data_IF_652937661628
#
_entry.id   IF_652937661628
#
_cell.length_a   1.000
_cell.length_b   1.000
_cell.length_c   1.000
_cell.angle_alpha   90.00
_cell.angle_beta   90.00
_cell.angle_gamma   90.00
#
_symmetry.space_group_name_H-M   'P 1'
#
loop_
_entity.id
_entity.type
_entity.pdbx_description
1 polymer ?
#
# COMPACT_ATOMS: atom_id res chain seq x y z
N UNK A 1 21.98 22.63 24.36
CA UNK A 1 21.06 21.85 25.19
C UNK A 1 22.41 20.52 25.71
N UNK A 2 22.55 20.68 27.03
CA UNK A 2 23.29 19.52 27.46
C UNK A 2 22.58 18.55 28.77
N UNK A 3 22.26 17.62 28.61
CA UNK A 3 21.29 16.98 29.40
C UNK A 3 22.20 15.87 30.09
N UNK A 4 23.73 16.46 29.95
CA UNK A 4 24.36 15.14 30.29
C UNK A 4 24.06 13.60 30.43
N UNK A 5 22.61 12.99 29.56
CA UNK A 5 22.92 11.96 29.35
C UNK A 5 21.26 11.40 30.28
N UNK A 6 21.56 12.81 31.27
CA UNK A 6 20.07 12.36 32.22
C UNK A 6 18.74 12.40 31.32
N UNK A 7 17.94 11.43 30.89
CA UNK A 7 16.47 11.65 30.37
C UNK A 7 15.67 12.59 31.08
N UNK A 8 14.77 13.68 30.41
CA UNK A 8 13.70 14.52 30.84
C UNK A 8 12.80 14.32 30.05
N UNK A 9 11.40 13.64 30.70
CA UNK A 9 10.25 13.15 30.07
C UNK A 9 9.29 14.59 29.59
N UNK A 10 9.62 15.52 30.16
CA UNK A 10 9.10 16.39 29.77
C UNK A 10 9.67 17.82 28.96
N UNK A 11 10.84 16.90 28.17
CA UNK A 11 11.32 18.07 27.27
C UNK A 11 9.99 17.98 26.08
N UNK A 12 9.80 19.07 25.66
CA UNK A 12 9.00 19.60 24.41
C UNK A 12 9.87 19.09 22.98
N UNK A 13 9.30 18.27 22.46
CA UNK A 13 10.15 18.11 20.67
C UNK A 13 9.64 19.58 20.22
N UNK A 14 10.34 20.06 19.46
CA UNK A 14 9.90 21.50 18.32
C UNK A 14 10.60 20.78 16.99
N UNK A 15 9.52 20.45 15.66
CA UNK A 15 9.87 19.92 15.10
C UNK A 15 10.81 21.26 13.58
N UNK A 16 11.42 21.50 13.08
CA UNK A 16 12.21 22.46 12.13
C UNK A 16 10.99 21.86 10.94
N UNK A 17 10.83 23.28 9.94
CA UNK A 17 9.87 23.70 9.32
C UNK A 17 9.68 22.59 8.38
N UNK A 18 10.70 21.75 7.71
CA UNK A 18 10.72 20.26 7.13
C UNK A 18 10.37 19.44 7.43
N UNK A 19 10.20 19.29 8.87
CA UNK A 19 10.49 17.76 9.67
C UNK A 19 8.68 17.67 10.04
N UNK A 20 7.93 16.64 9.54
CA UNK A 20 6.94 16.21 9.45
C UNK A 20 6.87 14.56 10.61
N UNK A 21 5.41 14.36 11.05
CA UNK A 21 5.70 13.37 11.59
C UNK A 21 5.15 12.01 10.64
N UNK A 22 5.04 10.86 10.71
CA UNK A 22 4.49 10.03 10.05
C UNK A 22 2.72 9.81 10.47
N UNK A 23 2.20 9.98 9.08
CA UNK A 23 0.38 9.08 9.27
C UNK A 23 0.73 8.40 10.20
N UNK A 24 -0.39 8.27 10.91
CA UNK A 24 -1.20 7.11 11.59
C UNK A 24 -1.47 5.91 10.45
N UNK A 25 -0.87 4.79 10.59
CA UNK A 25 -0.92 3.36 9.97
C UNK A 25 -1.68 2.43 10.54
N UNK A 26 -2.67 2.04 10.07
CA UNK A 26 -3.70 0.95 10.59
C UNK A 26 -3.58 -0.60 10.02
N UNK A 27 -3.74 -1.18 10.71
CA UNK A 27 -3.55 -2.80 10.85
C UNK A 27 -3.98 -3.71 9.68
N UNK A 28 -3.46 -4.59 9.00
CA UNK A 28 -4.22 -5.42 7.63
C UNK A 28 -5.91 -5.60 8.07
N UNK A 29 -6.84 -5.03 7.19
CA UNK A 29 -7.92 -5.42 7.24
C UNK A 29 -8.82 -6.70 6.98
N UNK A 30 -9.52 -7.25 7.68
CA UNK A 30 -10.02 -8.83 7.07
C UNK A 30 -9.84 -8.99 5.49
N UNK A 31 -10.89 -7.61 5.08
CA UNK A 31 -11.19 -8.10 3.41
C UNK A 31 -10.46 -6.32 2.92
N UNK A 32 -10.01 -6.55 1.46
CA UNK A 32 -9.53 -5.71 1.21
C UNK A 32 -10.12 -5.28 -0.31
N UNK A 33 -10.25 -4.08 -0.47
CA UNK A 33 -10.50 -3.36 -2.24
C UNK A 33 -9.41 -2.38 -2.50
N UNK A 34 -8.36 -2.74 -3.51
CA UNK A 34 -7.51 -2.05 -3.87
C UNK A 34 -8.10 -1.38 -5.84
N UNK A 35 -7.60 -0.31 -5.54
CA UNK A 35 -7.55 0.79 -7.08
C UNK A 35 -6.29 0.38 -7.40
N UNK A 36 -6.20 -0.02 -8.87
CA UNK A 36 -4.80 0.02 -9.60
C UNK A 36 -4.64 1.07 -10.24
N UNK A 37 -3.78 1.88 -9.42
CA UNK A 37 -3.29 2.96 -9.86
C UNK A 37 -2.50 3.93 -10.52
N UNK A 38 -1.73 2.44 -11.05
CA UNK A 38 -0.44 2.58 -11.86
C UNK A 38 -0.14 1.15 -12.55
N UNK A 39 0.05 1.34 -14.10
CA UNK A 39 1.07 0.29 -14.74
C UNK A 39 2.08 0.48 -15.56
N UNK A 40 3.36 -0.68 -14.99
CA UNK A 40 4.11 -0.10 -15.49
C UNK A 40 5.15 -1.23 -16.26
N UNK A 41 5.18 -0.97 -17.48
CA UNK A 41 5.25 -2.36 -18.71
C UNK A 41 6.66 -2.27 -18.87
N UNK A 42 7.52 -1.25 -18.47
CA UNK A 42 8.70 -1.78 -18.75
C UNK A 42 9.39 -2.99 -17.82
N UNK A 43 10.46 -3.83 -18.98
CA UNK A 43 10.84 -4.74 -18.44
C UNK A 43 11.60 -4.89 -16.79
N UNK A 44 12.36 -3.44 -16.29
CA UNK A 44 12.40 -3.23 -15.52
C UNK A 44 12.37 -2.07 -14.74
N UNK A 45 11.70 -1.45 -13.66
CA UNK A 45 11.77 0.00 -12.75
C UNK A 45 13.00 -0.06 -11.53
N UNK A 46 13.59 0.93 -12.00
CA UNK A 46 14.91 1.78 -11.17
C UNK A 46 13.63 1.90 -9.96
N UNK A 47 14.30 2.39 -8.30
CA UNK A 47 13.99 2.85 -7.76
C UNK A 47 14.09 4.53 -7.56
N UNK A 48 15.14 5.10 -8.78
CA UNK A 48 15.03 6.58 -8.75
C UNK A 48 13.67 7.25 -9.66
N UNK A 49 13.09 5.97 -10.85
CA UNK A 49 11.85 5.92 -11.49
C UNK A 49 10.40 6.20 -10.28
N UNK A 50 10.81 5.04 -9.26
CA UNK A 50 9.96 5.26 -8.34
C UNK A 50 9.56 6.18 -7.57
N UNK A 51 10.68 6.95 -7.28
CA UNK A 51 11.30 8.16 -6.26
C UNK A 51 12.22 8.77 -6.66
N UNK A 52 12.27 9.90 -7.45
CA UNK A 52 13.81 10.47 -7.96
C UNK A 52 14.28 11.10 -6.31
N UNK A 53 15.14 10.69 -6.09
CA UNK A 53 16.23 10.84 -5.22
C UNK A 53 17.05 12.23 -4.98
N UNK A 54 17.69 12.29 -6.17
CA UNK A 54 17.93 13.88 -6.06
C UNK A 54 17.45 15.20 -6.12
N UNK A 55 16.27 14.84 -6.51
CA UNK A 55 15.68 16.21 -6.43
C UNK A 55 14.53 16.14 -5.08
N UNK A 56 14.32 15.13 -4.50
CA UNK A 56 13.10 14.91 -3.00
C UNK A 56 14.86 15.12 -1.75
N UNK A 57 15.45 15.26 -2.08
CA UNK A 57 16.78 15.39 -0.74
C UNK A 57 16.52 16.15 0.43
N UNK A 58 15.37 17.31 -0.08
CA UNK A 58 14.97 18.23 1.10
C UNK A 58 13.84 18.06 1.92
N UNK A 59 13.56 16.82 1.60
CA UNK A 59 11.84 16.61 1.73
C UNK A 59 12.27 14.76 2.74
N UNK A 60 13.44 14.74 2.92
CA UNK A 60 13.31 13.00 3.26
C UNK A 60 12.99 12.79 4.90
N UNK A 61 13.17 14.13 5.96
CA UNK A 61 12.30 14.42 7.02
C UNK A 61 10.99 14.58 7.22
N UNK A 62 10.02 14.52 5.86
CA UNK A 62 8.90 14.86 5.76
C UNK A 62 8.26 14.14 4.81
N UNK A 63 7.32 13.02 5.43
CA UNK A 63 6.98 11.75 4.53
C UNK A 63 5.96 12.31 3.34
N UNK A 64 5.18 12.91 4.14
CA UNK A 64 3.98 13.51 2.84
C UNK A 64 4.66 14.51 1.72
N UNK A 65 5.11 15.11 2.48
CA UNK A 65 5.81 16.22 1.06
C UNK A 65 6.53 15.05 0.29
N UNK A 66 7.52 14.59 1.06
CA UNK A 66 8.59 13.60 -0.26
C UNK A 66 7.20 12.73 -1.10
N UNK A 67 6.15 12.03 -0.42
CA UNK A 67 5.44 11.09 -1.36
C UNK A 67 4.71 11.90 -2.13
N UNK A 68 5.02 13.12 -2.84
CA UNK A 68 4.33 14.01 -3.43
C UNK A 68 5.22 13.85 -4.97
N UNK A 69 6.13 13.36 -4.96
CA UNK A 69 7.17 12.79 -5.84
C UNK A 69 6.84 11.46 -6.38
N UNK A 70 6.68 10.91 -5.65
CA UNK A 70 6.46 8.75 -5.91
C UNK A 70 5.93 9.28 -7.64
N UNK A 71 6.54 8.05 -8.41
CA UNK A 71 6.12 7.96 -9.78
C UNK A 71 6.41 9.63 -10.86
N UNK A 72 6.87 10.88 -10.19
CA UNK A 72 6.74 11.91 -10.78
C UNK A 72 6.81 11.59 -12.40
N UNK A 73 8.35 11.42 -12.77
CA UNK A 73 8.54 10.90 -13.72
C UNK A 73 8.36 10.27 -14.53
N UNK A 74 7.86 9.05 -13.99
CA UNK A 74 6.80 7.72 -14.64
C UNK A 74 5.51 7.90 -14.76
N UNK A 75 4.78 7.75 -13.86
CA UNK A 75 3.53 8.20 -13.88
C UNK A 75 3.10 9.25 -13.13
N UNK A 76 3.20 10.57 -13.91
CA UNK A 76 2.51 11.97 -12.94
C UNK A 76 1.64 12.32 -12.62
N UNK A 77 0.88 11.27 -12.88
CA UNK A 77 -0.94 11.38 -12.57
C UNK A 77 -1.10 10.04 -11.57
N UNK A 78 0.06 9.18 -10.91
CA UNK A 78 -0.31 8.05 -10.06
C UNK A 78 -0.41 8.97 -8.67
N UNK A 79 0.25 9.80 -8.18
CA UNK A 79 0.06 10.53 -7.00
C UNK A 79 -1.62 10.92 -6.44
N UNK A 80 -2.14 11.57 -7.69
CA UNK A 80 -3.43 12.03 -7.28
C UNK A 80 -4.57 10.76 -7.92
N UNK A 81 -4.38 10.07 -8.64
CA UNK A 81 -5.14 8.47 -8.68
C UNK A 81 -5.22 8.00 -6.60
N UNK A 82 -4.05 7.29 -6.29
CA UNK A 82 -3.48 6.96 -5.20
C UNK A 82 -4.58 7.75 -4.33
N UNK A 83 -4.47 9.15 -3.93
CA UNK A 83 -4.83 10.01 -2.91
C UNK A 83 -6.37 10.02 -3.04
N UNK A 84 -7.45 9.90 -4.40
CA UNK A 84 -8.85 9.47 -4.49
C UNK A 84 -9.20 8.37 -3.86
N UNK A 85 -7.97 6.98 -4.51
CA UNK A 85 -8.88 6.05 -3.58
C UNK A 85 -8.60 6.25 -1.87
N UNK A 86 -7.70 6.89 -1.55
CA UNK A 86 -7.32 6.98 0.27
C UNK A 86 -8.19 7.63 1.02
N UNK A 87 -8.78 8.32 0.19
CA UNK A 87 -10.24 9.15 0.99
C UNK A 87 -11.20 7.99 1.48
N UNK A 88 -11.59 6.86 0.86
CA UNK A 88 -12.43 5.56 1.18
C UNK A 88 -11.71 5.30 2.74
N UNK A 89 -10.28 4.89 2.51
CA UNK A 89 -9.89 4.35 4.16
C UNK A 89 -9.37 5.38 4.65
N UNK A 90 -9.31 7.00 5.08
CA UNK A 90 -9.70 7.45 6.02
C UNK A 90 -10.88 7.59 6.45
N UNK A 91 -11.95 7.61 5.53
CA UNK A 91 -13.17 7.77 6.18
C UNK A 91 -13.50 6.74 7.06
N UNK A 92 -12.85 4.89 6.80
CA UNK A 92 -13.06 3.92 7.78
C UNK A 92 -12.47 4.17 8.93
N UNK A 93 -11.01 4.71 8.53
CA UNK A 93 -10.25 5.21 9.98
C UNK A 93 -11.19 5.95 10.63
N UNK A 94 -11.91 6.98 10.36
CA UNK A 94 -12.52 7.99 11.21
C UNK A 94 -13.67 8.05 11.54
N UNK A 95 -14.45 6.50 11.21
CA UNK A 95 -15.55 6.00 11.29
C UNK A 95 -17.04 6.32 10.28
N UNK A 96 -16.10 6.89 9.70
CA UNK A 96 -17.58 7.34 7.92
C UNK A 96 -17.52 6.73 7.75
N UNK A 97 -18.96 6.91 6.51
CA UNK A 97 -19.15 5.44 5.58
C UNK A 97 -18.19 6.10 4.25
N UNK A 98 -17.20 4.91 3.50
CA UNK A 98 -16.23 5.20 2.56
C UNK A 98 -17.11 5.51 1.34
N UNK A 99 -18.50 5.07 1.13
CA UNK A 99 -19.03 5.38 0.07
C UNK A 99 -19.67 6.46 -0.71
N UNK A 100 -20.17 7.43 0.95
CA UNK A 100 -20.23 8.51 0.75
C UNK A 100 -18.96 9.75 0.25
N UNK A 101 -18.03 9.26 0.88
CA UNK A 101 -16.53 9.92 0.36
C UNK A 101 -16.24 9.61 -0.74
N UNK A 102 -16.33 8.29 -1.05
CA UNK A 102 -16.20 8.14 -2.75
C UNK A 102 -17.14 7.49 -3.25
N UNK A 103 -18.10 8.05 -4.28
CA UNK A 103 -19.70 7.52 -4.75
C UNK A 103 -18.98 6.52 -5.40
N UNK A 104 -18.09 6.45 -6.04
CA UNK A 104 -17.72 5.30 -7.32
C UNK A 104 -17.17 4.14 -6.52
N UNK A 105 -17.56 3.77 -5.50
CA UNK A 105 -17.10 2.75 -4.93
C UNK A 105 -18.68 1.91 -4.21
N UNK A 106 -19.81 2.72 -4.66
CA UNK A 106 -21.08 1.91 -4.19
C UNK A 106 -21.48 0.82 -5.09
N UNK A 107 -21.34 0.99 -6.70
CA UNK A 107 -21.39 -0.09 -7.71
C UNK A 107 -20.27 -1.09 -7.28
N UNK A 108 -19.14 -0.78 -7.01
CA UNK A 108 -18.14 -1.84 -6.32
C UNK A 108 -18.45 -2.54 -5.29
N UNK A 109 -18.95 -2.07 -4.41
CA UNK A 109 -19.49 -2.74 -3.09
C UNK A 109 -21.07 -3.59 -3.30
N UNK A 110 -21.56 -3.21 -4.01
CA UNK A 110 -22.87 -3.85 -4.70
C UNK A 110 -22.40 -5.29 -4.99
N UNK A 111 -21.27 -5.45 -6.34
CA UNK A 111 -20.81 -6.35 -6.76
C UNK A 111 -20.37 -7.57 -5.63
N UNK A 112 -19.90 -6.82 -4.94
CA UNK A 112 -19.39 -7.50 -4.21
C UNK A 112 -19.88 -8.51 -3.25
N UNK A 113 -20.75 -7.80 -2.77
CA UNK A 113 -21.82 -7.66 -1.62
C UNK A 113 -22.68 -8.84 -2.05
N UNK A 114 -23.06 -9.70 -4.02
CA UNK A 114 -23.97 -10.07 -4.25
C UNK A 114 -23.40 -11.58 -4.10
N UNK A 115 -21.99 -11.86 -3.85
CA UNK A 115 -21.18 -13.09 -3.66
C UNK A 115 -20.47 -13.19 -2.22
N UNK A 116 -20.45 -11.99 -1.92
CA UNK A 116 -19.87 -11.96 -0.25
C UNK A 116 -20.99 -10.88 0.54
N UNK A 117 -21.92 -11.36 1.18
CA UNK A 117 -22.65 -10.45 1.78
C UNK A 117 -22.46 -9.98 3.17
N UNK A 118 -21.31 -10.75 3.42
CA UNK A 118 -20.86 -10.46 5.12
C UNK A 118 -20.32 -9.28 4.81
N UNK A 119 -18.98 -8.84 3.85
CA UNK A 119 -18.38 -7.93 3.65
C UNK A 119 -19.18 -6.56 4.07
N UNK A 120 -18.38 -5.67 4.63
CA UNK A 120 -19.24 -4.09 4.84
C UNK A 120 -18.04 -3.52 5.83
N UNK A 121 -18.68 -2.37 6.44
CA UNK A 121 -18.11 -1.28 7.00
C UNK A 121 -17.58 -2.50 8.59
N UNK A 122 -16.34 -2.34 8.89
CA UNK A 122 -15.71 -2.67 10.26
C UNK A 122 -15.26 -3.72 9.57
N UNK A 123 -15.11 -4.34 8.23
CA UNK A 123 -14.17 -5.66 8.17
C UNK A 123 -13.50 -5.46 6.62
N UNK A 124 -13.66 -4.22 6.04
CA UNK A 124 -12.81 -3.98 5.13
C UNK A 124 -12.03 -2.92 5.14
N UNK A 125 -11.31 -2.64 4.12
CA UNK A 125 -9.70 -2.03 3.72
C UNK A 125 -9.60 -0.98 2.32
N UNK A 126 -9.55 -0.06 2.42
CA UNK A 126 -9.36 0.76 1.11
C UNK A 126 -8.02 1.28 0.90
N UNK A 127 -7.12 1.00 -0.71
CA UNK A 127 -5.94 1.67 -0.78
C UNK A 127 -5.37 1.11 -2.54
N UNK A 128 -4.53 1.36 -2.85
CA UNK A 128 -4.23 1.51 -3.82
C UNK A 128 -2.83 0.44 -4.02
N UNK A 129 -2.74 0.17 -5.26
CA UNK A 129 -2.03 -1.01 -5.59
C UNK A 129 -1.06 -0.53 -7.32
N UNK A 130 -0.38 -0.64 -6.93
CA UNK A 130 0.78 -0.46 -8.53
C UNK A 130 0.63 -1.44 -9.23
N UNK A 131 0.66 -2.20 -10.43
CA UNK A 131 1.42 -2.78 -11.22
C UNK A 131 2.64 -2.53 -12.02
N UNK A 132 3.72 -3.82 -11.53
CA UNK A 132 5.32 -3.37 -12.66
C UNK A 132 5.77 -4.43 -12.47
N UNK A 133 6.43 -5.07 -13.66
CA UNK A 133 7.26 -5.60 -14.74
C UNK A 133 8.06 -6.45 -13.57
N UNK A 134 8.88 -5.57 -13.38
CA UNK A 134 10.59 -5.98 -12.40
C UNK A 134 10.47 -4.55 -11.71
N UNK A 135 9.76 -4.30 -10.52
CA UNK A 135 9.97 -2.95 -9.74
C UNK A 135 10.92 -3.26 -8.55
N UNK A 136 11.92 -2.17 -8.23
CA UNK A 136 12.76 -1.51 -7.13
C UNK A 136 14.28 -1.95 -7.40
N UNK A 137 14.86 -2.09 -8.92
CA UNK A 137 16.31 -1.82 -9.00
C UNK A 137 16.93 -0.65 -8.56
N UNK A 138 17.77 -1.05 -7.43
CA UNK A 138 18.18 0.09 -7.21
C UNK A 138 19.21 0.13 -5.52
N UNK A 139 19.00 0.98 -5.49
CA UNK A 139 19.80 1.22 -3.80
C UNK A 139 18.57 1.79 -2.70
N UNK A 140 17.41 2.87 -3.04
CA UNK A 140 17.02 3.80 -2.42
C UNK A 140 15.67 3.38 -1.53
N UNK A 141 15.43 3.70 -0.93
CA UNK A 141 14.13 2.80 0.08
C UNK A 141 12.90 3.73 0.49
N UNK A 142 12.82 4.73 -0.13
CA UNK A 142 12.08 5.88 0.30
C UNK A 142 10.74 5.61 -0.74
N UNK A 143 10.81 4.91 -1.41
CA UNK A 143 10.01 4.58 -2.53
C UNK A 143 8.56 3.82 -1.99
N UNK A 144 8.69 2.30 -0.84
CA UNK A 144 7.71 1.78 -0.47
C UNK A 144 6.96 2.81 0.87
N UNK A 145 7.99 3.41 1.59
CA UNK A 145 7.02 4.55 2.39
C UNK A 145 6.58 5.95 1.66
N UNK A 146 6.77 6.19 0.54
CA UNK A 146 6.04 7.16 0.20
C UNK A 146 4.74 6.30 -0.90
N UNK A 147 5.10 5.48 -1.19
CA UNK A 147 3.65 4.45 -1.56
C UNK A 147 2.27 4.33 -0.48
N UNK A 148 3.12 4.06 0.85
CA UNK A 148 2.40 3.48 1.88
C UNK A 148 1.77 5.03 2.40
N UNK A 149 2.16 6.38 2.86
CA UNK A 149 1.83 7.27 3.23
C UNK A 149 0.59 7.73 2.12
N UNK A 150 0.76 7.44 1.02
CA UNK A 150 -0.48 8.08 -0.21
C UNK A 150 -1.31 7.04 -0.08
N UNK A 151 -1.47 5.80 1.04
CA UNK A 151 -2.66 4.77 0.96
C UNK A 151 -2.11 3.09 0.33
N UNK A 152 -1.39 3.24 -0.23
CA UNK A 152 -0.47 1.64 -0.92
C UNK A 152 -0.85 0.79 -0.12
N UNK A 153 -1.37 -0.39 -0.57
CA UNK A 153 -1.58 -1.42 0.53
C UNK A 153 -0.76 -2.53 -0.12
N UNK A 154 -0.65 -2.40 -1.55
CA UNK A 154 0.20 -3.49 -2.23
C UNK A 154 1.17 -3.07 -3.54
N UNK A 155 1.75 -4.20 -3.84
CA UNK A 155 2.60 -3.93 -5.40
C UNK A 155 2.36 -5.27 -5.88
N UNK A 156 1.54 -4.98 -7.01
CA UNK A 156 2.05 -6.71 -8.29
C UNK A 156 2.87 -6.61 -8.86
N UNK A 157 3.87 -7.55 -9.26
CA UNK A 157 4.79 -7.50 -9.86
C UNK A 157 4.74 -9.01 -10.58
N UNK A 158 5.59 -9.25 -11.69
CA UNK A 158 5.97 -10.49 -11.86
C UNK A 158 7.04 -11.12 -11.28
N UNK A 159 8.61 -10.21 -10.96
CA UNK A 159 9.06 -10.18 -10.28
C UNK A 159 9.98 -8.97 -9.66
N UNK A 160 10.59 -9.04 -7.87
CA UNK A 160 11.36 -7.80 -7.52
C UNK A 160 12.46 -7.96 -8.31
N UNK A 161 12.75 -7.03 -8.27
CA UNK A 161 14.30 -6.81 -9.10
C UNK A 161 15.19 -7.14 -8.06
N UNK A 162 14.77 -6.53 -6.70
CA UNK A 162 15.73 -6.91 -5.61
C UNK A 162 15.19 -7.08 -4.33
N UNK A 163 15.68 -8.16 -3.85
CA UNK A 163 15.57 -8.79 -1.78
C UNK A 163 15.19 -7.08 -1.03
N UNK A 164 15.80 -5.85 -1.16
CA UNK A 164 15.72 -5.21 -0.39
C UNK A 164 14.40 -3.80 -1.02
N UNK A 165 14.09 -4.50 -1.90
CA UNK A 165 12.50 -3.51 -2.44
C UNK A 165 11.76 -4.10 -1.64
N UNK A 166 11.78 -5.73 -1.76
CA UNK A 166 10.62 -6.72 -1.44
C UNK A 166 10.40 -6.35 0.22
N UNK A 167 11.74 -6.16 1.12
CA UNK A 167 11.96 -6.10 2.53
C UNK A 167 11.19 -4.70 2.64
N UNK A 168 11.38 -3.68 2.10
CA UNK A 168 10.74 -2.75 2.46
C UNK A 168 9.54 -2.24 2.48
N UNK A 169 8.83 -3.17 1.25
CA UNK A 169 7.21 -2.89 1.00
C UNK A 169 6.51 -3.60 2.37
N UNK A 170 7.46 -4.85 2.71
CA UNK A 170 6.89 -5.54 3.83
C UNK A 170 7.40 -4.98 5.37
N UNK A 171 8.18 -3.84 5.71
CA UNK A 171 8.32 -3.57 6.59
C UNK A 171 7.62 -2.25 6.60
N UNK A 172 6.60 -1.58 5.72
CA UNK A 172 5.80 -0.62 5.44
C UNK A 172 4.10 -1.50 5.15
N UNK A 173 4.15 -2.47 5.99
CA UNK A 173 3.15 -3.43 5.80
C UNK A 173 2.40 -3.16 4.66
N UNK A 174 3.29 -3.09 3.41
CA UNK A 174 2.58 -3.76 2.20
C UNK A 174 2.58 -4.64 1.59
N UNK A 175 1.77 -5.42 0.91
CA UNK A 175 1.80 -6.81 0.53
C UNK A 175 2.58 -6.73 -1.01
N UNK A 176 3.49 -7.28 -0.87
CA UNK A 176 4.56 -8.00 -2.13
C UNK A 176 3.94 -9.05 -2.59
N UNK A 177 3.13 -8.94 -3.80
CA UNK A 177 2.31 -9.60 -4.45
C UNK A 177 3.12 -9.95 -6.00
N UNK A 178 3.05 -11.50 -6.04
CA UNK A 178 3.27 -11.82 -7.24
C UNK A 178 2.31 -12.24 -8.35
N UNK A 179 2.39 -12.10 -9.34
CA UNK A 179 1.40 -12.35 -10.52
C UNK A 179 2.38 -13.08 -11.54
N UNK A 180 1.98 -14.51 -12.22
CA UNK A 180 2.65 -15.26 -13.37
C UNK A 180 2.31 -14.26 -14.23
N UNK A 181 3.72 -14.12 -15.61
CA UNK A 181 3.56 -13.52 -16.58
C UNK A 181 2.35 -13.72 -17.41
N UNK A 182 2.26 -12.78 -18.40
CA UNK A 182 1.14 -12.79 -19.52
C UNK A 182 0.27 -11.69 -19.36
N UNK A 183 -0.72 -11.81 -20.32
CA UNK A 183 -2.15 -11.14 -20.00
C UNK A 183 -2.28 -10.93 -18.45
N UNK A 184 -2.83 -9.45 -17.83
CA UNK A 184 -3.43 -9.20 -16.97
C UNK A 184 -4.79 -9.06 -16.91
N UNK A 185 -5.51 -9.80 -15.83
CA UNK A 185 -6.70 -9.83 -15.47
C UNK A 185 -7.43 -8.75 -14.97
N UNK A 186 -6.71 -7.63 -15.06
CA UNK A 186 -7.13 -6.11 -14.76
C UNK A 186 -6.18 -4.73 -15.43
N UNK A 187 -6.67 -3.76 -15.53
CA UNK A 187 -6.05 -2.76 -16.25
C UNK A 187 -6.01 -1.56 -15.41
N UNK A 188 -5.42 -0.33 -15.64
CA UNK A 188 -5.53 0.96 -14.81
C UNK A 188 -7.06 1.39 -14.78
N UNK A 189 -6.66 1.58 -13.33
CA UNK A 189 -8.16 2.08 -12.15
C UNK A 189 -9.20 1.09 -12.35
N UNK A 190 -9.29 -0.27 -12.78
CA UNK A 190 -9.81 -1.28 -11.80
C UNK A 190 -10.04 -1.26 -10.36
N UNK A 191 -10.51 -1.59 -9.86
CA UNK A 191 -11.16 -2.37 -8.55
C UNK A 191 -10.72 -3.91 -8.22
N UNK A 192 -9.88 -4.37 -7.34
CA UNK A 192 -9.59 -5.45 -7.02
C UNK A 192 -9.82 -5.93 -5.79
N UNK A 193 -10.83 -6.92 -5.32
CA UNK A 193 -11.34 -7.25 -4.33
C UNK A 193 -10.48 -8.44 -3.86
N UNK A 194 -9.88 -8.23 -2.67
CA UNK A 194 -9.29 -9.37 -1.88
C UNK A 194 -10.08 -10.46 -0.96
N UNK A 195 -10.86 -11.03 -0.88
CA UNK A 195 -11.43 -11.52 0.89
C UNK A 195 -10.64 -12.35 1.59
N UNK A 196 -10.56 -12.41 2.82
CA UNK A 196 -9.71 -12.77 3.72
C UNK A 196 -8.48 -12.84 3.88
N UNK A 197 -7.82 -11.84 3.03
CA UNK A 197 -6.04 -11.54 3.20
C UNK A 197 -5.74 -11.74 4.70
N UNK A 198 -6.48 -10.82 5.28
CA UNK A 198 -5.92 -11.14 6.72
C UNK A 198 -5.78 -12.55 7.39
N UNK A 199 -6.37 -13.24 6.82
CA UNK A 199 -6.88 -14.70 7.78
C UNK A 199 -5.89 -15.59 6.33
N UNK A 200 -5.53 -14.78 4.96
CA UNK A 200 -4.53 -15.51 4.56
C UNK A 200 -2.94 -15.52 4.85
N UNK A 201 -2.54 -14.19 5.26
CA UNK A 201 -1.48 -13.91 6.10
C UNK A 201 -1.25 -14.62 7.34
N UNK A 202 -2.14 -14.41 8.44
CA UNK A 202 -2.19 -15.34 9.47
C UNK A 202 -1.80 -17.07 8.88
N UNK A 203 -2.64 -17.51 8.19
CA UNK A 203 -2.25 -19.34 8.05
C UNK A 203 -1.12 -19.67 7.42
N UNK A 204 -0.63 -18.52 6.66
CA UNK A 204 0.59 -18.73 5.92
C UNK A 204 -0.20 -19.36 4.15
N UNK A 205 -0.87 -18.75 3.61
CA UNK A 205 -1.30 -18.96 2.71
C UNK A 205 -0.44 -18.28 1.33
N UNK A 206 0.22 -19.59 0.44
CA UNK A 206 0.83 -19.05 -0.39
C UNK A 206 0.18 -18.50 -1.75
N UNK A 207 -1.13 -19.13 -2.07
CA UNK A 207 -2.15 -18.90 -2.91
C UNK A 207 -2.72 -17.87 -2.37
N UNK A 208 -3.20 -16.84 -3.11
CA UNK A 208 -4.67 -15.42 -3.12
C UNK A 208 -5.03 -15.53 -4.35
N UNK A 209 -6.46 -15.68 -3.71
CA UNK A 209 -7.11 -15.58 -4.82
C UNK A 209 -8.19 -13.96 -4.67
N UNK A 210 -7.75 -13.11 -6.12
CA UNK A 210 -8.14 -11.97 -5.76
C UNK A 210 -9.29 -11.85 -7.00
N UNK A 211 -10.21 -10.88 -6.56
CA UNK A 211 -11.12 -10.71 -8.10
C UNK A 211 -11.08 -9.31 -8.49
N UNK A 212 -10.89 -9.23 -10.02
CA UNK A 212 -11.35 -7.46 -10.02
C UNK A 212 -13.09 -7.74 -10.57
N UNK A 213 -13.22 -6.80 -9.85
CA UNK A 213 -14.88 -6.32 -9.79
C UNK A 213 -14.91 -5.38 -11.05
N UNK A 214 -15.91 -6.05 -11.69
CA UNK A 214 -16.41 -5.87 -13.35
C UNK A 214 -18.58 -5.24 -12.81
N UNK A 215 -19.03 -4.49 -14.05
CA UNK A 215 -20.45 -4.90 -13.65
C UNK A 215 -20.97 -5.89 -13.84
N UNK A 216 -20.64 -7.01 -14.55
CA UNK A 216 -21.14 -8.39 -14.33
C UNK A 216 -20.21 -9.08 -13.32
N UNK A 217 -20.13 -8.86 -12.34
CA UNK A 217 -19.46 -9.84 -11.71
C UNK A 217 -18.03 -9.72 -10.53
N UNK A 218 -17.56 -11.08 -10.28
CA UNK A 218 -16.33 -10.63 -9.89
C UNK A 218 -15.81 -11.59 -11.05
N UNK A 219 -14.69 -11.13 -11.27
CA UNK A 219 -13.79 -12.67 -12.10
C UNK A 219 -12.16 -12.31 -11.26
N UNK A 220 -12.19 -14.26 -10.82
CA UNK A 220 -10.89 -14.49 -10.24
C UNK A 220 -9.95 -14.71 -11.22
N UNK A 221 -8.70 -14.51 -10.53
CA UNK A 221 -7.64 -14.03 -10.44
C UNK A 221 -6.74 -14.99 -9.47
N UNK A 222 -5.24 -15.33 -10.00
CA UNK A 222 -4.32 -15.53 -8.72
C UNK A 222 -3.17 -15.06 -8.44
N UNK A 223 -2.92 -14.20 -7.05
CA UNK A 223 -1.45 -13.86 -6.52
C UNK A 223 -1.00 -15.04 -5.56
N UNK A 224 0.14 -14.39 -5.61
CA UNK A 224 1.52 -15.04 -4.00
C UNK A 224 1.94 -14.19 -3.70
N UNK A 225 2.21 -14.10 -2.46
CA UNK A 225 3.20 -13.85 -1.73
C UNK A 225 4.37 -13.71 -1.20
N UNK A 226 5.11 -15.31 -1.82
CA UNK A 226 6.17 -15.94 -2.12
C UNK A 226 6.54 -15.98 -0.70
N UNK A 227 7.46 -16.52 -0.13
CA UNK A 227 7.98 -16.99 0.80
C UNK A 227 7.87 -15.90 2.00
N UNK A 228 7.47 -15.70 3.17
CA UNK A 228 7.34 -15.19 4.37
C UNK A 228 7.55 -15.65 5.28
N UNK A 229 8.56 -14.78 6.33
CA UNK A 229 8.97 -15.14 7.54
C UNK A 229 7.71 -15.22 8.61
N UNK A 230 7.38 -15.51 9.83
CA UNK A 230 6.54 -15.60 10.68
C UNK A 230 7.15 -14.03 11.20
N UNK A 231 8.08 -12.90 11.32
CA UNK A 231 8.36 -11.74 11.97
C UNK A 231 7.42 -10.85 10.67
N UNK A 232 7.96 -11.31 9.14
CA UNK A 232 7.64 -10.08 7.81
C UNK A 232 5.88 -10.51 8.05
N UNK A 233 5.48 -11.64 8.41
CA UNK A 233 4.11 -11.44 8.11
C UNK A 233 3.28 -11.01 9.31
N UNK A 234 3.97 -10.80 10.72
CA UNK A 234 3.30 -9.79 11.56
C UNK A 234 3.76 -8.75 11.39
N UNK A 235 4.49 -7.90 10.92
CA UNK A 235 4.90 -6.63 10.40
C UNK A 235 3.61 -6.45 9.75
N UNK A 236 3.24 -7.08 8.56
CA UNK A 236 2.33 -6.62 7.62
C UNK A 236 1.08 -6.94 7.85
N UNK A 237 0.48 -7.80 9.14
CA UNK A 237 -0.81 -7.64 9.75
C UNK A 237 -1.36 -6.21 10.68
N UNK A 238 0.04 -5.94 11.67
CA UNK A 238 -0.19 -4.85 12.47
C UNK A 238 0.28 -3.80 11.58
N UNK A 239 0.22 -3.69 10.17
CA UNK A 239 0.48 -2.47 9.13
C UNK A 239 1.19 -1.90 8.85
N UNK A 240 2.90 -2.08 9.56
CA UNK A 240 4.03 -1.57 9.35
C UNK A 240 4.77 -2.19 10.79
N UNK A 241 6.55 -2.11 9.56
CA UNK A 241 6.92 -1.87 11.36
C UNK A 241 7.32 -1.39 12.80
N UNK A 242 7.09 0.32 12.18
CA UNK A 242 6.69 1.16 13.31
C UNK A 242 5.81 0.44 14.48
N UNK A 243 4.57 -0.11 14.08
CA UNK A 243 3.63 -0.58 14.69
C UNK A 243 4.10 -1.72 15.29
N UNK A 244 4.40 -2.47 14.74
CA UNK A 244 5.26 -3.80 15.06
C UNK A 244 6.46 -3.32 16.34
N UNK A 245 6.90 -2.39 16.55
CA UNK A 245 7.84 -2.30 17.23
C UNK A 245 7.07 -1.49 18.68
N UNK A 246 5.79 -0.99 18.54
CA UNK A 246 5.40 -0.39 19.32
C UNK A 246 4.23 -0.92 20.94
N UNK A 247 4.69 -2.76 20.53
CA UNK A 247 4.29 -2.98 21.66
C UNK A 247 5.02 -3.52 22.32
#
# INVERSE_FOLDING_TARGET
>A
FDSKGVADPDVEIHFGPNIKDWPAMCSLPENMVLQVVSEIHDPVTTTDELIPSGETSSYRSNPLGLAEFTLSRKDPAYVGRAKEIQKAQTAVMEGKCPVEEKPELAPVMGTIRKQYPDVGEGNIGFGSTIFAVKPGDGSAREQASCQKVLGGWANIANEYATKRYRSNLINWGMLPFLIEEGELPFTNLDYLFIPGIRKAVEEEQGTITAYVVKEDGLKSFTLTLGDLTKEERRIILEGCLINYNRV
#
